data_IF_449246885669
#
_entry.id   IF_449246885669
#
_cell.length_a   1.000
_cell.length_b   1.000
_cell.length_c   1.000
_cell.angle_alpha   90.00
_cell.angle_beta   90.00
_cell.angle_gamma   90.00
#
_symmetry.space_group_name_H-M   'P 1'
#
loop_
_entity.id
_entity.type
_entity.pdbx_description
1 polymer ?
#
# COMPACT_ATOMS: atom_id res chain seq x y z
N UNK A 1 -51.24 49.87 -6.19
CA UNK A 1 -50.91 49.40 -7.55
C UNK A 1 -49.35 49.06 -7.17
N UNK A 2 -48.61 49.43 -5.52
CA UNK A 2 -47.32 49.42 -5.50
C UNK A 2 -46.14 48.69 -4.81
N UNK A 3 -47.21 47.26 -4.33
CA UNK A 3 -46.79 46.06 -3.56
C UNK A 3 -46.00 44.78 -4.53
N UNK A 4 -46.19 44.57 -5.38
CA UNK A 4 -45.88 44.14 -6.84
C UNK A 4 -44.63 43.95 -7.13
N UNK A 5 -43.96 44.97 -7.32
CA UNK A 5 -42.61 45.27 -7.64
C UNK A 5 -41.71 44.95 -6.25
N UNK A 6 -41.99 44.96 -5.35
CA UNK A 6 -41.50 44.50 -4.35
C UNK A 6 -40.87 43.20 -3.77
N UNK A 7 -42.23 41.83 -3.91
CA UNK A 7 -41.91 40.80 -3.72
C UNK A 7 -41.14 40.15 -4.99
N UNK A 8 -41.11 40.89 -6.23
CA UNK A 8 -40.54 39.89 -7.31
C UNK A 8 -38.67 40.61 -6.96
N UNK A 9 -38.41 41.55 -6.33
CA UNK A 9 -37.01 41.94 -6.24
C UNK A 9 -36.74 40.58 -4.76
N UNK A 10 -37.92 40.68 -3.93
CA UNK A 10 -37.02 39.74 -2.82
C UNK A 10 -37.26 38.44 -3.44
N UNK A 11 -37.76 37.73 -4.24
CA UNK A 11 -37.67 36.20 -4.92
C UNK A 11 -37.02 36.36 -5.65
N UNK A 12 -36.24 37.05 -6.23
CA UNK A 12 -35.04 37.24 -7.34
C UNK A 12 -33.90 37.33 -6.19
N UNK A 13 -33.84 37.74 -4.91
CA UNK A 13 -32.79 38.09 -4.43
C UNK A 13 -32.53 36.58 -3.59
N UNK A 14 -33.43 35.70 -2.93
CA UNK A 14 -33.64 34.28 -2.50
C UNK A 14 -33.32 33.51 -3.73
N UNK A 15 -33.61 33.78 -4.79
CA UNK A 15 -33.03 32.82 -5.90
C UNK A 15 -31.39 33.33 -6.55
N UNK A 16 -31.15 34.38 -6.09
CA UNK A 16 -29.79 34.41 -6.40
C UNK A 16 -28.82 33.96 -5.45
N UNK A 17 -29.31 34.53 -3.78
CA UNK A 17 -28.77 33.74 -2.63
C UNK A 17 -28.44 31.87 -2.99
N UNK A 18 -29.55 31.44 -3.30
CA UNK A 18 -30.14 29.80 -3.63
C UNK A 18 -29.02 29.34 -4.73
N UNK A 19 -29.36 30.72 -5.34
CA UNK A 19 -27.71 29.78 -6.43
C UNK A 19 -26.23 30.32 -6.59
N UNK A 20 -26.07 30.94 -5.57
CA UNK A 20 -25.34 31.66 -4.57
C UNK A 20 -24.49 30.61 -3.90
N UNK A 21 -25.14 29.94 -3.13
CA UNK A 21 -24.43 28.61 -2.32
C UNK A 21 -24.55 27.20 -3.93
N UNK A 22 -24.97 26.84 -4.38
CA UNK A 22 -24.66 26.34 -5.96
C UNK A 22 -23.46 26.53 -6.26
N UNK A 23 -22.75 27.25 -6.05
CA UNK A 23 -21.50 27.80 -7.23
C UNK A 23 -20.04 26.42 -6.22
N UNK A 24 -19.69 25.57 -7.20
CA UNK A 24 -18.80 24.75 -7.33
C UNK A 24 -18.04 24.58 -5.88
N UNK A 25 -18.71 23.06 -5.25
CA UNK A 25 -17.69 22.14 -4.66
C UNK A 25 -16.08 22.43 -6.01
N UNK A 26 -15.62 23.22 -5.79
CA UNK A 26 -14.29 23.13 -6.30
C UNK A 26 -13.41 22.16 -5.70
N UNK A 27 -13.47 20.56 -6.54
CA UNK A 27 -12.96 19.35 -6.09
C UNK A 27 -11.46 19.62 -6.11
N UNK A 28 -10.67 19.66 -5.05
CA UNK A 28 -9.29 20.14 -4.77
C UNK A 28 -8.62 19.13 -5.81
N UNK A 29 -8.06 19.59 -6.90
CA UNK A 29 -7.09 18.82 -7.93
C UNK A 29 -6.07 18.63 -6.94
N UNK A 30 -4.64 18.65 -7.23
CA UNK A 30 -3.16 18.13 -6.72
C UNK A 30 -2.62 17.86 -7.49
N UNK A 31 -1.47 17.81 -8.32
CA UNK A 31 -0.19 17.44 -8.50
C UNK A 31 0.74 17.22 -7.53
N UNK A 32 0.60 15.89 -7.38
CA UNK A 32 2.00 15.52 -6.39
C UNK A 32 2.68 14.45 -7.11
N UNK A 33 3.96 13.75 -6.00
CA UNK A 33 4.48 12.88 -6.45
C UNK A 33 4.02 11.23 -7.29
N UNK A 34 2.81 10.93 -6.67
CA UNK A 34 1.99 10.12 -6.77
C UNK A 34 1.25 10.45 -8.13
N UNK A 35 0.94 11.13 -8.91
CA UNK A 35 0.23 11.62 -9.97
C UNK A 35 -0.82 12.66 -8.95
N UNK A 36 -1.66 12.71 -10.22
CA UNK A 36 -3.16 13.27 -9.15
C UNK A 36 -3.71 12.63 -8.05
N UNK A 37 -4.12 13.87 -7.40
CA UNK A 37 -4.91 13.41 -6.15
C UNK A 37 -6.33 14.40 -5.61
N UNK A 38 -6.79 13.20 -5.99
CA UNK A 38 -8.49 13.67 -5.69
C UNK A 38 -8.89 12.80 -4.84
N UNK A 39 -10.16 13.60 -4.22
CA UNK A 39 -10.86 13.00 -3.21
C UNK A 39 -12.01 12.41 -3.45
N UNK A 40 -12.99 11.73 -3.03
CA UNK A 40 -14.20 11.50 -2.74
C UNK A 40 -15.29 12.30 -2.01
N UNK A 41 -16.36 12.68 -1.55
CA UNK A 41 -17.42 12.82 -0.84
C UNK A 41 -16.97 12.83 0.35
N UNK A 42 -16.26 11.31 0.38
CA UNK A 42 -16.00 11.01 1.99
C UNK A 42 -14.88 11.23 2.57
N UNK A 43 -14.23 11.93 1.98
CA UNK A 43 -12.73 12.45 1.83
C UNK A 43 -11.25 11.55 1.67
N UNK A 44 -11.46 10.45 1.01
CA UNK A 44 -10.69 9.71 0.90
C UNK A 44 -10.29 9.59 -0.92
N UNK A 45 -8.82 9.49 -0.39
CA UNK A 45 -8.47 9.69 -2.07
C UNK A 45 -9.15 8.44 -3.12
N UNK A 46 -9.28 8.87 -4.32
CA UNK A 46 -9.75 8.60 -5.75
C UNK A 46 -8.75 7.96 -6.64
N UNK A 47 -8.95 7.37 -6.95
CA UNK A 47 -8.01 7.18 -8.51
C UNK A 47 -5.80 6.76 -8.10
N UNK A 48 -5.96 6.31 -7.02
CA UNK A 48 -4.11 6.06 -7.04
C UNK A 48 -4.30 4.25 -7.15
N UNK A 49 -2.92 3.84 -7.18
CA UNK A 49 -2.54 2.79 -7.11
C UNK A 49 -1.47 2.09 -6.08
N UNK A 50 -1.71 0.81 -5.74
CA UNK A 50 -0.31 0.92 -4.48
C UNK A 50 0.29 -0.34 -5.09
N UNK A 51 1.16 -0.38 -4.82
CA UNK A 51 2.49 -1.69 -5.01
C UNK A 51 2.46 -2.48 -3.90
N UNK A 52 2.43 -4.21 -4.26
CA UNK A 52 1.80 -5.13 -3.06
C UNK A 52 3.73 -5.66 -3.20
N UNK A 53 4.19 -5.98 -2.25
CA UNK A 53 5.75 -6.44 -1.83
C UNK A 53 6.03 -7.24 -1.39
N UNK A 54 6.96 -7.88 -1.43
CA UNK A 54 7.25 -9.34 -1.06
C UNK A 54 8.68 -9.03 -0.37
N UNK A 55 9.05 -9.23 1.03
CA UNK A 55 10.53 -9.64 0.93
C UNK A 55 11.03 -11.65 0.86
N UNK A 56 11.96 -10.96 0.13
CA UNK A 56 12.62 -12.41 -0.22
C UNK A 56 13.28 -13.06 1.49
N UNK A 57 13.78 -14.12 1.02
CA UNK A 57 15.09 -14.87 2.08
C UNK A 57 16.49 -14.27 2.21
N UNK A 58 16.60 -13.35 0.94
CA UNK A 58 18.19 -12.60 0.97
C UNK A 58 17.58 -10.83 1.47
N UNK A 59 16.36 -10.71 1.66
CA UNK A 59 16.07 -9.24 2.18
C UNK A 59 15.77 -8.31 1.18
N UNK A 60 15.71 -8.84 0.00
CA UNK A 60 15.24 -8.45 -1.61
C UNK A 60 13.82 -7.63 -1.75
N UNK A 61 13.68 -6.72 -1.75
CA UNK A 61 11.88 -6.39 -1.69
C UNK A 61 11.90 -6.48 -3.37
N UNK A 62 10.78 -7.09 -3.61
CA UNK A 62 10.43 -7.78 -4.79
C UNK A 62 8.68 -7.49 -4.83
N UNK A 63 8.32 -6.96 -6.40
CA UNK A 63 6.98 -6.17 -6.33
C UNK A 63 6.33 -7.44 -6.84
N UNK A 64 4.66 -7.67 -5.82
CA UNK A 64 4.56 -8.99 -6.46
C UNK A 64 3.04 -8.89 -7.41
N UNK A 65 2.80 -7.52 -6.91
CA UNK A 65 1.02 -6.96 -8.03
C UNK A 65 1.24 -5.78 -7.08
N UNK A 66 -0.05 -5.16 -8.30
CA UNK A 66 -0.45 -3.91 -8.01
C UNK A 66 -2.00 -3.83 -7.82
N UNK A 67 -2.23 -2.81 -6.51
CA UNK A 67 -3.56 -2.78 -6.59
C UNK A 67 -4.21 -1.69 -6.56
N UNK A 68 -4.96 -1.21 -7.09
CA UNK A 68 -5.90 0.27 -7.16
C UNK A 68 -7.56 0.19 -7.19
N UNK A 69 -7.90 1.27 -6.45
CA UNK A 69 -9.27 1.26 -6.20
C UNK A 69 -10.08 1.16 -7.02
N UNK A 70 -9.84 1.09 -8.75
CA UNK A 70 -10.26 1.10 -9.32
C UNK A 70 -10.35 -0.47 -10.18
N UNK A 71 -9.50 -0.97 -10.29
CA UNK A 71 -9.02 -2.28 -10.58
C UNK A 71 -9.42 -3.48 -9.41
N UNK A 72 -8.72 -3.29 -8.28
CA UNK A 72 -8.43 -4.01 -7.02
C UNK A 72 -7.45 -5.03 -7.58
N UNK A 73 -6.97 -5.93 -6.70
CA UNK A 73 -5.77 -6.52 -6.90
C UNK A 73 -5.14 -7.37 -8.49
N UNK A 74 -4.06 -6.81 -8.84
CA UNK A 74 -3.44 -7.47 -10.41
C UNK A 74 -2.12 -7.72 -9.53
N UNK A 75 -2.48 -9.44 -9.60
CA UNK A 75 -0.88 -9.91 -9.58
C UNK A 75 -0.05 -9.91 -10.62
N UNK A 76 1.37 -9.48 -10.54
CA UNK A 76 2.40 -9.68 -11.42
C UNK A 76 2.98 -11.22 -11.36
N UNK A 77 3.45 -11.34 -12.98
CA UNK A 77 3.55 -12.94 -13.37
C UNK A 77 5.09 -13.38 -11.91
N UNK A 78 5.75 -13.90 -11.91
CA UNK A 78 6.97 -13.77 -11.05
C UNK A 78 8.09 -13.88 -11.97
N UNK A 79 9.10 -12.89 -11.77
CA UNK A 79 10.12 -12.72 -12.95
C UNK A 79 10.65 -13.57 -12.11
N UNK A 80 11.24 -15.27 -12.53
CA UNK A 80 11.91 -16.00 -12.49
C UNK A 80 13.49 -15.79 -11.76
N UNK A 81 13.50 -14.58 -11.27
CA UNK A 81 14.79 -14.42 -10.49
C UNK A 81 15.13 -15.57 -9.33
N UNK A 82 15.61 -16.88 -9.96
CA UNK A 82 15.81 -18.58 -9.05
C UNK A 82 16.58 -17.65 -7.77
N UNK A 83 16.54 -17.32 -7.02
CA UNK A 83 17.62 -17.03 -6.01
C UNK A 83 18.12 -18.22 -6.11
N UNK A 84 19.84 -18.33 -6.40
CA UNK A 84 20.87 -19.19 -6.49
C UNK A 84 20.32 -19.18 -4.87
N UNK A 85 20.41 -20.97 -5.09
CA UNK A 85 19.98 -21.90 -3.55
C UNK A 85 21.15 -21.96 -2.75
N UNK A 86 21.14 -21.05 -1.37
CA UNK A 86 22.34 -20.98 -0.82
C UNK A 86 22.80 -22.33 -0.46
N UNK A 87 24.40 -22.44 -0.73
CA UNK A 87 25.03 -23.07 -1.21
C UNK A 87 25.26 -23.68 0.39
N UNK A 88 24.93 -24.44 0.53
CA UNK A 88 25.16 -24.89 2.01
C UNK A 88 24.17 -24.74 3.71
N UNK A 89 23.14 -25.74 3.81
CA UNK A 89 22.80 -25.73 4.76
C UNK A 89 23.27 -26.24 5.71
N UNK A 90 24.42 -24.84 6.95
CA UNK A 90 24.97 -25.47 8.17
C UNK A 90 23.83 -27.00 8.53
N UNK A 91 24.36 -28.28 8.56
CA UNK A 91 23.79 -28.96 9.30
C UNK A 91 24.10 -28.92 10.46
N UNK A 92 23.21 -29.10 11.63
CA UNK A 92 23.93 -29.52 13.16
C UNK A 92 24.43 -30.70 12.70
N UNK A 93 25.76 -30.29 13.66
CA UNK A 93 26.42 -31.56 13.73
C UNK A 93 27.02 -32.15 15.21
N UNK A 94 26.42 -33.12 15.62
CA UNK A 94 26.62 -33.81 16.69
C UNK A 94 28.11 -34.95 16.75
N UNK A 95 28.62 -34.63 17.48
CA UNK A 95 29.98 -35.26 18.05
C UNK A 95 29.80 -36.20 19.39
N UNK A 96 29.80 -37.12 19.26
CA UNK A 96 30.34 -38.42 19.85
C UNK A 96 31.26 -38.75 20.22
N UNK A 97 32.36 -38.16 21.19
CA UNK A 97 34.05 -38.95 21.71
C UNK A 97 33.66 -39.85 22.48
N UNK A 98 34.57 -40.85 22.41
CA UNK A 98 34.62 -41.89 23.92
C UNK A 98 36.42 -42.46 23.20
N UNK A 99 36.71 -42.62 24.64
CA UNK A 99 37.86 -42.60 24.96
C UNK A 99 38.08 -43.87 26.11
N UNK A 100 38.98 -44.71 25.55
CA UNK A 100 39.34 -45.44 26.68
C UNK A 100 40.99 -45.68 27.67
N UNK A 101 40.69 -45.94 28.49
CA UNK A 101 42.06 -46.05 29.33
C UNK A 101 42.43 -47.58 29.71
N UNK A 102 43.24 -47.48 29.58
CA UNK A 102 44.68 -48.53 30.10
C UNK A 102 45.01 -48.88 30.95
N UNK A 103 44.16 -49.47 32.11
CA UNK A 103 45.23 -49.82 33.35
C UNK A 103 46.65 -50.42 33.51
N UNK A 104 47.84 -49.45 33.62
CA UNK A 104 49.11 -50.02 33.31
C UNK A 104 49.99 -50.69 34.15
N UNK A 105 48.80 -51.41 35.61
CA UNK A 105 49.16 -51.87 36.15
C UNK A 105 49.49 -53.48 36.22
N UNK A 106 49.75 -54.15 35.17
CA UNK A 106 50.32 -55.42 35.48
C UNK A 106 51.63 -55.26 34.15
N UNK A 107 53.11 -55.30 34.62
CA UNK A 107 54.30 -55.76 34.20
C UNK A 107 54.23 -56.81 34.86
N UNK A 108 54.40 -57.85 33.84
CA UNK A 108 54.79 -58.86 33.89
C UNK A 108 56.38 -59.16 34.52
#
# INVERSE_FOLDING_TARGET
MLNDASEDVEQLAVQKIMNARRTKSSTVQIEGLTGEIKFNENGKRKNYTLHVMEMTMHSAMVKVAEWSDVSGLTVLAPKNEKPRPPTEIEKNRTYIVTTITVNSDHVP
#
